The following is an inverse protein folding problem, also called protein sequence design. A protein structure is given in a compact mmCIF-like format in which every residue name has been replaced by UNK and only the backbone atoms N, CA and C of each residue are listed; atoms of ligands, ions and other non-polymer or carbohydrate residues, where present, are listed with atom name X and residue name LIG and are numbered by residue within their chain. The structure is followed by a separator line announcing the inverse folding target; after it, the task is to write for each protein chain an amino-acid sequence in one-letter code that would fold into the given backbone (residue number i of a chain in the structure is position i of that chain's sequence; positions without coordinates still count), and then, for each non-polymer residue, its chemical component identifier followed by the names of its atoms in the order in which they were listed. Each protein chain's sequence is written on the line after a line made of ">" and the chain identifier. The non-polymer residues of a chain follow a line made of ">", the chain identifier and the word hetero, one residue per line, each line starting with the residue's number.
data_IF_523054112451
#
_entry.id   IF_523054112451
#
_cell.length_a   1.000
_cell.length_b   1.000
_cell.length_c   1.000
_cell.angle_alpha   90.00
_cell.angle_beta   90.00
_cell.angle_gamma   90.00
#
_symmetry.space_group_name_H-M   'P 1'
#
loop_
_entity.id
_entity.type
_entity.pdbx_description
1 polymer ?
#
# COMPACT_ATOMS: atom_id res chain seq x y z
N UNK A 1 -10.34 25.05 1.75
CA UNK A 1 -8.84 24.72 1.10
C UNK A 1 -8.33 24.04 1.40
N UNK A 2 -7.58 24.21 2.94
CA UNK A 2 -6.81 23.06 3.54
C UNK A 2 -7.11 21.72 3.55
N UNK A 3 -7.78 21.16 3.61
CA UNK A 3 -8.71 19.59 3.68
C UNK A 3 -8.08 19.06 2.30
N UNK A 4 -8.31 19.56 1.15
CA UNK A 4 -7.98 19.11 -0.03
C UNK A 4 -6.52 18.97 -0.30
N UNK A 5 -5.47 20.20 0.29
CA UNK A 5 -4.13 19.89 -0.15
C UNK A 5 -3.62 18.68 1.07
N UNK A 6 -4.18 18.49 2.51
CA UNK A 6 -3.91 17.36 3.44
C UNK A 6 -4.23 16.08 2.34
N UNK A 7 -5.57 15.62 1.59
CA UNK A 7 -5.69 14.27 1.16
C UNK A 7 -5.37 14.19 0.21
N UNK A 8 -4.28 15.26 -0.29
CA UNK A 8 -3.36 15.08 -2.22
C UNK A 8 -2.48 14.40 -1.32
N UNK A 9 -1.62 15.15 0.02
CA UNK A 9 -0.63 14.73 0.34
C UNK A 9 -0.63 13.24 1.05
N UNK A 10 -1.46 13.00 1.59
CA UNK A 10 -1.87 11.40 2.45
C UNK A 10 -1.82 10.53 1.16
N UNK A 11 -2.34 11.16 -0.25
CA UNK A 11 -2.97 9.80 -1.40
C UNK A 11 -1.37 9.99 -1.62
N UNK A 12 -0.06 10.64 -2.00
CA UNK A 12 1.20 10.49 -2.72
C UNK A 12 1.65 9.97 -1.68
N UNK A 13 1.82 10.01 -0.65
CA UNK A 13 2.14 9.35 0.68
C UNK A 13 2.27 7.64 0.50
N UNK A 14 1.31 7.33 0.42
CA UNK A 14 0.33 6.33 0.55
C UNK A 14 0.84 5.34 -1.26
N UNK A 15 0.78 6.29 -1.94
CA UNK A 15 1.71 5.91 -3.49
C UNK A 15 2.84 5.03 -3.37
N UNK A 16 3.82 6.18 -2.55
CA UNK A 16 5.02 5.99 -1.89
C UNK A 16 5.39 4.51 -1.29
N UNK A 17 4.52 4.83 -0.49
CA UNK A 17 4.56 3.59 0.26
C UNK A 17 3.79 2.17 0.03
N UNK A 18 3.18 2.13 -1.20
CA UNK A 18 2.75 1.26 -1.49
C UNK A 18 3.61 0.39 -2.79
N UNK A 19 4.24 1.54 -3.52
CA UNK A 19 5.08 0.92 -4.36
C UNK A 19 6.71 0.27 -3.66
N UNK A 20 7.08 1.33 -2.44
CA UNK A 20 8.52 0.43 -1.48
C UNK A 20 7.63 -0.57 -0.86
N UNK A 21 6.38 -1.03 -0.25
CA UNK A 21 5.78 -1.98 -0.40
C UNK A 21 5.95 -3.36 -1.26
N UNK A 22 5.47 -2.75 -2.90
CA UNK A 22 5.46 -4.28 -3.46
C UNK A 22 7.09 -4.36 -3.73
N UNK A 23 8.11 -3.46 -3.63
CA UNK A 23 9.40 -4.53 -3.67
C UNK A 23 10.32 -4.19 -2.84
N UNK A 24 9.76 -4.63 -1.53
CA UNK A 24 10.04 -4.83 -0.52
C UNK A 24 9.39 -6.51 -0.27
N UNK A 25 8.05 -6.91 -0.73
CA UNK A 25 7.86 -8.16 -1.20
C UNK A 25 8.27 -8.97 -2.08
N UNK A 26 9.03 -8.61 -2.91
CA UNK A 26 9.49 -9.42 -3.88
C UNK A 26 10.72 -9.53 -3.40
N UNK A 27 11.33 -8.89 -2.93
CA UNK A 27 12.86 -8.87 -2.09
C UNK A 27 12.65 -10.05 -1.32
N UNK A 28 11.84 -9.81 -0.05
CA UNK A 28 11.39 -10.87 1.21
C UNK A 28 10.91 -12.18 0.94
N UNK A 29 10.03 -12.21 -0.42
CA UNK A 29 9.90 -13.81 -1.42
C UNK A 29 11.02 -14.24 -2.21
N UNK A 30 12.11 -13.59 -2.56
CA UNK A 30 13.08 -13.95 -3.12
C UNK A 30 13.89 -14.50 -2.12
N UNK A 31 14.44 -13.74 -0.73
CA UNK A 31 15.40 -14.02 0.50
C UNK A 31 14.78 -14.80 1.45
N UNK A 32 13.40 -15.77 1.39
CA UNK A 32 12.64 -16.26 2.04
C UNK A 32 12.72 -15.29 3.91
N UNK A 33 12.43 -14.33 3.42
CA UNK A 33 12.55 -13.61 4.75
C UNK A 33 10.84 -12.90 5.10
N UNK A 34 10.78 -13.83 6.43
CA UNK A 34 9.31 -13.38 6.75
C UNK A 34 9.28 -12.17 7.63
N UNK A 35 10.02 -11.71 8.20
CA UNK A 35 10.13 -10.56 9.03
C UNK A 35 10.24 -9.26 7.86
N UNK A 36 10.32 -9.28 6.91
CA UNK A 36 10.57 -8.26 5.63
C UNK A 36 9.05 -8.44 5.32
N UNK A 37 8.29 -9.52 4.81
CA UNK A 37 7.23 -9.60 4.95
C UNK A 37 6.01 -9.44 5.83
N UNK A 38 6.21 -9.52 7.09
CA UNK A 38 5.61 -8.71 8.04
C UNK A 38 5.84 -7.20 7.91
N UNK A 39 6.84 -6.41 8.03
CA UNK A 39 7.09 -5.34 8.05
C UNK A 39 6.08 -4.61 6.56
N UNK A 40 6.28 -5.23 5.70
CA UNK A 40 5.63 -4.83 4.47
C UNK A 40 3.88 -4.91 4.39
N UNK A 41 3.58 -5.81 5.22
CA UNK A 41 1.90 -5.79 5.75
C UNK A 41 1.83 -4.82 6.31
N UNK A 42 2.26 -4.16 7.76
CA UNK A 42 2.54 -2.94 8.26
C UNK A 42 2.19 -1.60 7.41
N UNK A 43 3.13 -1.47 6.29
CA UNK A 43 3.25 -0.74 5.42
C UNK A 43 2.27 -0.23 4.35
N UNK A 44 1.61 -1.59 4.42
CA UNK A 44 0.54 -1.46 3.67
C UNK A 44 -0.99 -0.79 4.10
N UNK A 45 -0.68 -1.80 5.84
CA UNK A 45 -2.15 -1.05 6.34
C UNK A 45 -2.11 0.47 6.62
N UNK A 46 -0.92 0.65 6.62
CA UNK A 46 -0.58 2.48 7.18
C UNK A 46 -1.39 3.32 5.63
N UNK A 47 -0.86 2.84 4.64
CA UNK A 47 -0.55 3.41 3.41
C UNK A 47 -2.66 3.12 3.21
N UNK A 48 -3.40 2.08 3.33
CA UNK A 48 -4.55 2.02 3.52
C UNK A 48 -5.07 3.36 4.37
N UNK A 49 -5.33 2.88 5.33
CA UNK A 49 -5.19 4.16 6.17
C UNK A 49 -5.46 5.35 6.21
N UNK A 50 -4.11 5.95 5.34
CA UNK A 50 -3.65 7.24 4.98
C UNK A 50 -5.05 7.62 3.67
N UNK A 51 -5.20 6.34 3.04
CA UNK A 51 -5.87 6.13 1.83
C UNK A 51 -7.14 6.81 1.99
N UNK A 52 -7.98 6.06 3.37
CA UNK A 52 -9.26 5.84 3.99
C UNK A 52 -9.37 7.81 4.02
N UNK A 53 -8.35 7.83 5.11
CA UNK A 53 -8.65 9.52 5.75
C UNK A 53 -8.75 10.54 4.31
N UNK A 54 -7.93 10.50 3.72
CA UNK A 54 -7.65 11.40 2.60
C UNK A 54 -8.84 11.39 1.93
N UNK A 55 -9.26 10.10 1.33
CA UNK A 55 -10.47 9.73 0.33
C UNK A 55 -11.91 10.35 1.12
N UNK A 56 -12.48 10.34 2.65
CA UNK A 56 -13.22 11.03 3.09
C UNK A 56 -12.87 12.66 2.95
N UNK A 57 -11.46 12.69 2.69
CA UNK A 57 -11.52 14.69 2.77
C UNK A 57 -11.70 14.81 1.19
N UNK A 58 -11.31 13.99 0.40
CA UNK A 58 -11.55 14.51 -1.25
C UNK A 58 -12.59 15.23 -2.05
N UNK A 59 -12.20 15.80 -2.89
CA UNK A 59 -12.82 16.71 -3.83
C UNK A 59 -12.96 15.70 -5.25
N UNK A 60 -13.68 15.91 -5.94
CA UNK A 60 -13.43 15.09 -7.51
C UNK A 60 -12.96 15.35 -7.92
N UNK A 61 -12.13 16.42 -8.01
CA UNK A 61 -10.72 16.28 -9.20
C UNK A 61 -9.42 15.78 -8.62
N UNK A 62 -9.80 15.25 -7.37
CA UNK A 62 -8.84 14.17 -6.81
C UNK A 62 -9.21 12.79 -7.01
N UNK A 63 -10.48 12.28 -7.07
CA UNK A 63 -10.63 10.65 -7.17
C UNK A 63 -10.15 9.88 -8.34
N UNK A 64 -9.79 10.43 -8.89
CA UNK A 64 -8.93 10.16 -10.27
C UNK A 64 -7.65 9.42 -9.70
N UNK A 65 -6.89 10.09 -8.71
CA UNK A 65 -5.37 10.13 -8.58
C UNK A 65 -5.84 8.75 -7.05
N UNK A 66 -6.73 8.99 -6.30
CA UNK A 66 -7.54 7.90 -5.51
C UNK A 66 -7.63 6.67 -5.76
N UNK A 67 -8.27 6.45 -7.10
CA UNK A 67 -8.28 5.25 -8.05
C UNK A 67 -7.15 4.57 -7.99
N UNK A 68 -6.31 5.21 -8.79
CA UNK A 68 -5.19 4.90 -8.90
C UNK A 68 -4.31 4.18 -7.65
N UNK A 69 -4.20 5.06 -6.75
CA UNK A 69 -3.55 4.97 -5.45
C UNK A 69 -4.14 3.24 -4.57
N UNK A 70 -5.91 3.84 -5.01
CA UNK A 70 -6.08 2.21 -4.15
C UNK A 70 -5.98 0.68 -5.15
N UNK A 71 -5.92 1.06 -6.49
CA UNK A 71 -5.82 0.18 -7.07
C UNK A 71 -4.29 -0.94 -7.09
N UNK A 72 -3.47 0.07 -7.44
CA UNK A 72 -2.28 -0.33 -6.92
C UNK A 72 -1.97 -0.91 -5.08
N UNK A 73 -2.80 -0.53 -4.34
CA UNK A 73 -2.96 -0.80 -3.03
C UNK A 73 -3.50 -1.70 -3.20
N UNK A 74 -4.76 -2.43 -3.65
CA UNK A 74 -4.89 -4.01 -3.78
C UNK A 74 -3.98 -4.83 -4.74
N UNK A 75 -3.35 -4.58 -5.82
CA UNK A 75 -2.40 -5.01 -6.33
C UNK A 75 -1.31 -5.61 -5.77
N UNK A 76 -0.84 -4.57 -4.49
CA UNK A 76 0.27 -4.77 -3.61
C UNK A 76 -0.12 -5.94 -2.67
N UNK A 77 -1.58 -5.89 -1.86
CA UNK A 77 -2.05 -7.21 -1.35
C UNK A 77 -1.84 -7.78 -1.92
N UNK A 78 -2.34 -8.40 -3.13
CA UNK A 78 -2.26 -9.70 -3.50
C UNK A 78 -1.31 -10.27 -3.75
N UNK A 79 -0.54 -9.06 -3.98
CA UNK A 79 1.07 -9.48 -4.13
C UNK A 79 1.68 -10.25 -2.57
N UNK A 80 1.67 -9.78 -1.51
CA UNK A 80 1.56 -9.56 -0.08
C UNK A 80 1.15 -10.99 0.36
N UNK A 81 -0.50 -11.21 -0.07
CA UNK A 81 -1.22 -12.13 0.19
C UNK A 81 -0.72 -13.92 -0.16
N UNK A 82 -0.01 -13.48 -1.54
CA UNK A 82 1.20 -14.94 -2.34
C UNK A 82 2.00 -14.57 -1.35
N UNK A 83 2.76 -14.12 -1.10
CA UNK A 83 4.28 -13.92 -0.55
C UNK A 83 4.16 -14.74 0.67
N UNK A 84 2.77 -14.47 1.78
CA UNK A 84 2.44 -15.32 2.75
C UNK A 84 2.52 -16.54 2.53
N UNK A 85 1.61 -16.87 1.76
CA UNK A 85 0.96 -18.43 1.23
C UNK A 85 2.44 -19.09 0.95
N UNK A 86 3.12 -18.23 0.00
CA UNK A 86 4.48 -19.19 -0.67
C UNK A 86 5.06 -19.34 1.06
N UNK A 87 5.48 -18.50 1.68
CA UNK A 87 6.19 -18.86 2.99
C UNK A 87 5.97 -19.85 3.83
N UNK A 88 4.37 -19.69 4.04
CA UNK A 88 4.21 -20.87 5.15
C UNK A 88 4.02 -22.31 4.29
N UNK A 89 4.17 -22.05 2.79
CA UNK A 89 4.25 -23.87 2.60
C UNK A 89 6.17 -24.11 2.48
N UNK A 90 7.15 -23.13 2.56
CA UNK A 90 8.59 -23.24 3.32
C UNK A 90 8.22 -23.90 4.26
N UNK A 91 7.97 -23.81 5.45
CA UNK A 91 8.33 -24.15 6.72
C UNK A 91 7.98 -25.43 6.45
#
# INVERSE_FOLDING_TARGET
>A
MQQNQQAQQAAQQAQQIIQQAQQSIQQATQQNNPLAIQQTQQQLQQATEMIQQAQSSAIPAQQQQFQQVQQELQQASQVLQQAQQQQNQQQ
#
